data_IF_503913117393
#
_entry.id   IF_503913117393
#
_cell.length_a   1.000
_cell.length_b   1.000
_cell.length_c   1.000
_cell.angle_alpha   90.00
_cell.angle_beta   90.00
_cell.angle_gamma   90.00
#
_symmetry.space_group_name_H-M   'P 1'
#
loop_
_entity.id
_entity.type
_entity.pdbx_description
1 polymer ?
#
# COMPACT_ATOMS: atom_id res chain seq x y z
N UNK A 1 18.38 38.45 45.91
CA UNK A 1 18.84 36.85 45.12
C UNK A 1 18.21 35.94 45.08
N UNK A 2 17.42 35.79 46.33
CA UNK A 2 16.39 34.26 46.29
C UNK A 2 15.04 34.81 45.92
N UNK A 3 14.69 35.52 45.71
CA UNK A 3 13.36 36.28 45.20
C UNK A 3 13.29 36.87 43.53
N UNK A 4 14.87 36.85 43.36
CA UNK A 4 14.72 37.53 41.94
C UNK A 4 14.93 36.39 41.21
N UNK A 5 15.46 35.06 41.54
CA UNK A 5 15.48 33.40 41.31
C UNK A 5 14.16 32.76 41.24
N UNK A 6 13.17 32.93 41.88
CA UNK A 6 11.46 32.55 42.26
C UNK A 6 10.32 33.43 41.08
N UNK A 7 11.10 34.92 40.87
CA UNK A 7 10.04 35.46 39.38
C UNK A 7 11.25 34.93 38.32
N UNK A 8 12.46 34.52 38.09
CA UNK A 8 12.95 34.43 36.79
C UNK A 8 12.10 32.62 36.44
N UNK A 9 12.35 31.96 37.42
CA UNK A 9 11.76 30.51 37.38
C UNK A 9 10.09 30.63 36.68
N UNK A 10 9.39 31.75 37.45
CA UNK A 10 8.04 31.58 36.74
C UNK A 10 8.04 31.96 35.56
N UNK A 11 8.58 33.53 35.31
CA UNK A 11 8.53 33.46 33.89
C UNK A 11 8.94 32.53 32.98
N UNK A 12 9.98 32.09 32.90
CA UNK A 12 10.51 30.29 32.20
C UNK A 12 9.64 29.35 31.88
N UNK A 13 8.64 29.06 33.10
CA UNK A 13 7.46 28.29 32.76
C UNK A 13 7.07 28.10 31.90
N UNK A 14 5.87 29.08 31.68
CA UNK A 14 5.50 29.50 30.43
C UNK A 14 5.99 29.19 29.26
N UNK A 15 7.34 29.63 29.05
CA UNK A 15 8.02 29.54 27.42
C UNK A 15 8.41 27.78 27.47
N UNK A 16 8.86 27.47 28.33
CA UNK A 16 9.18 25.71 28.32
C UNK A 16 7.83 24.71 27.88
N UNK A 17 6.24 25.24 28.43
CA UNK A 17 5.66 25.19 28.57
C UNK A 17 5.03 24.95 26.81
N UNK A 18 5.29 26.19 26.62
CA UNK A 18 5.19 26.78 24.73
C UNK A 18 5.91 25.39 23.97
N UNK A 19 6.99 25.80 24.62
CA UNK A 19 8.08 25.35 23.58
C UNK A 19 8.06 23.66 23.18
N UNK A 20 7.85 22.98 24.72
CA UNK A 20 7.26 21.48 24.68
C UNK A 20 5.63 21.41 23.68
N UNK A 21 4.83 22.24 23.66
CA UNK A 21 3.84 21.73 23.04
C UNK A 21 4.43 22.16 21.32
N UNK A 22 5.15 23.10 20.57
CA UNK A 22 5.92 23.18 19.21
C UNK A 22 6.44 22.24 19.21
N UNK A 23 7.19 21.45 20.02
CA UNK A 23 8.14 20.32 19.70
C UNK A 23 6.88 19.10 19.40
N UNK A 24 6.09 19.30 20.16
CA UNK A 24 5.09 17.73 20.03
C UNK A 24 4.28 18.15 18.52
N UNK A 25 3.90 19.54 18.13
CA UNK A 25 3.40 19.66 17.31
C UNK A 25 4.26 19.46 16.03
N UNK A 26 5.59 19.93 15.55
CA UNK A 26 6.59 19.27 15.10
C UNK A 26 6.78 17.87 14.82
N UNK A 27 6.62 16.82 16.02
CA UNK A 27 6.61 15.57 15.92
C UNK A 27 5.57 15.20 15.32
N UNK A 28 4.28 15.32 15.07
CA UNK A 28 2.90 15.28 14.53
C UNK A 28 2.85 15.65 13.51
N UNK A 29 3.42 16.69 12.92
CA UNK A 29 3.46 16.98 11.37
C UNK A 29 4.38 16.31 10.82
N UNK A 30 5.86 16.11 11.32
CA UNK A 30 7.16 15.14 10.79
C UNK A 30 6.16 13.77 10.15
N UNK A 31 5.59 13.17 11.31
CA UNK A 31 4.84 11.87 11.06
C UNK A 31 3.79 11.68 9.96
N UNK A 32 3.14 13.10 9.76
CA UNK A 32 2.01 12.86 8.99
C UNK A 32 2.68 13.38 7.66
N UNK A 33 3.44 13.87 7.31
CA UNK A 33 4.80 14.24 6.41
C UNK A 33 4.71 12.79 5.70
N UNK A 34 5.78 11.97 6.75
CA UNK A 34 6.18 11.22 6.44
C UNK A 34 5.09 9.39 6.07
N UNK A 35 3.61 9.85 6.95
CA UNK A 35 2.65 8.88 6.60
C UNK A 35 2.11 9.49 4.72
N UNK A 36 1.78 10.55 4.82
CA UNK A 36 1.68 11.26 3.34
C UNK A 36 2.94 10.51 1.93
N UNK A 37 4.28 10.43 2.41
CA UNK A 37 5.47 10.27 1.63
C UNK A 37 4.93 8.56 1.28
N UNK A 38 4.81 7.93 2.38
CA UNK A 38 4.63 6.33 2.42
C UNK A 38 3.09 5.68 1.13
N UNK A 39 2.45 7.03 1.51
CA UNK A 39 0.83 6.80 0.72
C UNK A 39 1.57 6.80 -0.93
N UNK A 40 2.42 8.23 -0.96
CA UNK A 40 2.66 8.45 -2.73
C UNK A 40 3.38 7.41 -3.17
N UNK A 41 4.31 6.64 -2.47
CA UNK A 41 5.41 5.73 -3.48
C UNK A 41 4.08 4.86 -4.02
N UNK A 42 3.09 4.29 -3.66
CA UNK A 42 2.43 3.36 -4.39
C UNK A 42 1.47 4.15 -5.20
N UNK A 43 1.48 4.82 -5.91
CA UNK A 43 0.75 5.91 -7.03
C UNK A 43 1.18 5.60 -8.28
N UNK A 44 2.52 4.88 -8.46
CA UNK A 44 3.17 4.86 -10.12
C UNK A 44 3.48 3.35 -9.97
N UNK A 45 2.53 2.79 -10.93
CA UNK A 45 3.01 1.65 -12.01
C UNK A 45 3.96 1.89 -12.98
N UNK A 46 5.10 1.34 -13.20
CA UNK A 46 6.05 1.18 -14.14
C UNK A 46 5.00 0.29 -15.29
N UNK A 47 4.75 1.10 -16.48
CA UNK A 47 4.10 0.73 -17.36
C UNK A 47 5.14 0.06 -17.81
N UNK A 48 5.16 -1.58 -18.35
CA UNK A 48 6.07 -2.33 -18.44
C UNK A 48 7.71 -2.04 -18.26
N UNK A 49 8.60 -3.47 -17.98
CA UNK A 49 10.32 -2.60 -18.57
C UNK A 49 10.07 -2.47 -19.84
N UNK A 50 10.70 -1.36 -19.90
CA UNK A 50 11.36 -1.68 -21.44
C UNK A 50 12.21 -2.26 -21.97
N UNK A 51 12.11 -3.59 -22.62
CA UNK A 51 12.96 -4.42 -22.68
C UNK A 51 14.47 -3.90 -23.35
N UNK A 52 15.68 -4.02 -22.98
CA UNK A 52 16.46 -3.31 -23.18
C UNK A 52 16.68 -3.26 -24.26
N UNK A 53 17.09 -2.26 -25.32
CA UNK A 53 17.33 -2.29 -26.22
C UNK A 53 18.75 -3.10 -26.85
N UNK A 54 17.63 -4.38 -27.78
CA UNK A 54 18.84 -5.01 -27.61
C UNK A 54 18.23 -6.78 -27.42
N UNK A 55 16.48 -6.25 -27.93
CA UNK A 55 16.30 -8.17 -28.05
C UNK A 55 17.15 -9.35 -28.22
N UNK A 56 17.03 -10.81 -28.00
CA UNK A 56 17.18 -11.71 -28.30
C UNK A 56 17.32 -11.37 -30.01
N UNK A 57 18.91 -11.88 -30.68
CA UNK A 57 19.41 -11.85 -32.03
C UNK A 57 18.01 -13.65 -32.21
N UNK A 58 16.91 -13.57 -33.34
CA UNK A 58 15.97 -14.52 -33.42
C UNK A 58 17.07 -15.26 -34.46
N UNK A 59 17.27 -16.63 -34.68
CA UNK A 59 17.98 -17.27 -35.82
C UNK A 59 16.85 -18.24 -35.87
N UNK A 60 16.44 -18.04 -37.84
CA UNK A 60 15.72 -19.23 -38.18
C UNK A 60 15.28 -20.57 -37.31
N UNK A 61 16.47 -21.13 -36.32
CA UNK A 61 16.50 -22.24 -35.68
C UNK A 61 16.40 -22.11 -34.78
N UNK A 62 16.15 -20.73 -34.04
CA UNK A 62 16.22 -20.23 -32.73
C UNK A 62 14.79 -19.05 -32.39
N UNK A 63 13.58 -19.37 -32.24
CA UNK A 63 13.02 -18.42 -31.92
C UNK A 63 12.85 -17.78 -31.18
N UNK A 64 14.32 -17.21 -30.16
CA UNK A 64 14.48 -16.42 -29.73
C UNK A 64 13.83 -16.71 -28.23
N UNK A 65 13.16 -17.50 -28.05
CA UNK A 65 12.11 -18.00 -26.85
C UNK A 65 13.71 -18.79 -25.69
N UNK A 66 13.90 -18.22 -25.04
CA UNK A 66 14.83 -18.97 -24.25
C UNK A 66 14.22 -19.50 -23.62
N UNK A 67 14.37 -20.85 -23.24
CA UNK A 67 14.06 -22.43 -22.68
C UNK A 67 14.48 -22.69 -21.33
N UNK A 68 14.14 -21.26 -20.75
CA UNK A 68 13.94 -21.61 -19.67
C UNK A 68 12.84 -21.63 -19.00
N UNK A 69 11.95 -23.03 -18.95
CA UNK A 69 10.19 -23.32 -18.93
C UNK A 69 10.32 -23.03 -17.43
N UNK A 70 11.41 -22.93 -16.72
CA UNK A 70 10.87 -22.65 -15.03
C UNK A 70 9.73 -21.08 -15.16
N UNK A 71 9.15 -21.15 -14.72
CA UNK A 71 8.25 -19.84 -14.75
C UNK A 71 8.47 -19.29 -13.56
N UNK A 72 9.82 -18.95 -13.19
CA UNK A 72 10.59 -17.94 -12.43
C UNK A 72 9.77 -16.22 -12.88
N UNK A 73 9.19 -16.60 -13.43
CA UNK A 73 8.12 -15.25 -13.74
C UNK A 73 7.22 -14.47 -12.64
N UNK A 74 7.36 -15.29 -11.94
CA UNK A 74 6.64 -15.44 -10.47
C UNK A 74 6.95 -15.76 -9.38
N UNK A 75 8.12 -14.64 -8.64
CA UNK A 75 9.12 -15.00 -7.89
C UNK A 75 7.98 -14.46 -6.62
N UNK A 76 7.43 -16.39 -6.07
CA UNK A 76 6.73 -16.27 -5.20
C UNK A 76 6.81 -15.74 -3.68
N UNK A 77 8.20 -15.50 -3.86
CA UNK A 77 9.00 -15.27 -2.52
C UNK A 77 9.22 -13.32 -2.32
N UNK A 78 8.53 -13.32 -3.50
CA UNK A 78 8.94 -11.94 -3.00
C UNK A 78 7.68 -11.08 -4.03
N UNK A 79 6.51 -10.69 -3.28
CA UNK A 79 5.33 -10.30 -3.57
C UNK A 79 5.62 -9.21 -4.36
N UNK A 80 5.40 -8.88 -5.96
CA UNK A 80 6.15 -7.82 -6.48
C UNK A 80 5.48 -6.53 -5.97
N UNK A 81 4.38 -6.18 -5.22
CA UNK A 81 3.52 -5.68 -4.93
C UNK A 81 3.91 -5.34 -3.11
N UNK A 82 4.63 -4.09 -2.72
CA UNK A 82 4.62 -3.97 -0.95
C UNK A 82 2.98 -4.51 -0.58
N UNK A 83 2.70 -5.06 0.49
CA UNK A 83 1.25 -4.75 1.06
C UNK A 83 0.85 -3.48 1.34
N UNK A 84 0.05 -2.99 0.65
CA UNK A 84 -0.59 -2.20 0.83
C UNK A 84 -1.05 -1.37 2.33
N UNK A 85 -0.95 -0.55 2.76
CA UNK A 85 -1.32 0.40 4.42
C UNK A 85 -2.65 -0.45 4.75
N UNK A 86 -4.15 -0.01 3.88
CA UNK A 86 -5.18 -0.64 4.74
C UNK A 86 -4.98 -2.15 4.96
N UNK A 87 -4.17 -2.85 4.43
CA UNK A 87 -3.98 -4.23 4.39
C UNK A 87 -2.92 -4.92 5.24
N UNK A 88 -2.92 -3.58 6.16
CA UNK A 88 -1.78 -4.48 7.11
C UNK A 88 -1.92 -4.07 8.50
N UNK A 89 -1.24 -4.77 9.60
CA UNK A 89 -1.74 -4.19 10.81
C UNK A 89 -2.50 -3.36 11.31
N UNK A 90 -2.86 -2.11 12.14
CA UNK A 90 -3.80 -1.75 13.22
C UNK A 90 -5.13 -0.88 11.73
N UNK A 91 -4.28 -0.52 10.49
CA UNK A 91 -5.46 -0.40 9.52
C UNK A 91 -6.79 -0.85 9.25
N UNK A 92 -6.22 -2.73 8.86
CA UNK A 92 -6.98 -3.86 8.47
C UNK A 92 -7.80 -4.00 9.72
N UNK A 93 -7.40 -3.98 10.83
CA UNK A 93 -8.15 -4.40 12.24
C UNK A 93 -9.11 -3.42 12.38
N UNK A 94 -8.30 -2.00 12.65
CA UNK A 94 -10.12 -0.96 12.54
C UNK A 94 -10.80 -0.98 11.11
N UNK A 95 -10.49 -1.24 10.01
CA UNK A 95 -11.59 -1.71 9.18
C UNK A 95 -12.54 -2.59 9.71
N UNK A 96 -12.04 -4.01 9.64
CA UNK A 96 -12.52 -4.92 9.84
C UNK A 96 -13.27 -5.15 11.24
N UNK A 97 -13.52 -4.62 12.34
CA UNK A 97 -14.21 -4.01 13.35
C UNK A 97 -15.27 -2.89 12.92
N UNK A 98 -14.96 -2.08 12.22
CA UNK A 98 -15.90 -1.13 11.87
C UNK A 98 -16.98 -1.90 11.21
N UNK A 99 -16.76 -2.67 9.75
CA UNK A 99 -17.54 -3.46 9.04
C UNK A 99 -18.54 -4.55 9.61
N UNK A 100 -17.83 -4.87 10.79
CA UNK A 100 -18.29 -6.13 11.47
C UNK A 100 -19.68 -4.98 12.47
N UNK A 101 -19.59 -4.00 12.94
CA UNK A 101 -20.93 -3.39 14.06
C UNK A 101 -21.09 -2.15 13.05
N UNK A 102 -20.93 -1.74 11.55
CA UNK A 102 -21.67 -1.03 10.50
C UNK A 102 -21.49 -2.04 9.55
N UNK A 103 -22.43 -2.98 9.69
CA UNK A 103 -22.54 -3.58 8.33
C UNK A 103 -23.31 -2.83 7.05
N UNK A 104 -22.85 -2.76 5.60
CA UNK A 104 -23.66 -2.25 4.53
C UNK A 104 -24.87 -3.06 4.39
N UNK A 105 -25.48 -2.50 3.47
CA UNK A 105 -26.47 -3.51 2.90
C UNK A 105 -26.14 -4.04 1.87
N UNK A 106 -25.56 -5.42 1.91
CA UNK A 106 -24.72 -6.34 0.67
C UNK A 106 -25.74 -6.61 -0.42
N UNK A 107 -26.86 -6.83 -0.14
CA UNK A 107 -27.26 -6.58 -1.34
C UNK A 107 -28.00 -5.76 -2.35
N UNK A 108 -27.91 -4.50 -1.68
CA UNK A 108 -28.15 -3.26 -2.08
C UNK A 108 -26.57 -2.66 -2.44
N UNK A 109 -25.47 -3.00 -2.20
CA UNK A 109 -24.35 -2.74 -2.51
C UNK A 109 -23.55 -3.92 -4.10
N UNK A 110 -24.23 -4.94 -3.89
CA UNK A 110 -23.45 -5.93 -5.01
C UNK A 110 -24.53 -6.47 -5.88
N UNK A 111 -25.75 -5.86 -5.19
CA UNK A 111 -26.87 -6.79 -6.11
C UNK A 111 -26.94 -8.37 -6.90
N UNK A 112 -27.82 -8.75 -7.31
CA UNK A 112 -27.79 -10.03 -7.60
C UNK A 112 -26.32 -10.44 -8.40
N UNK A 113 -25.97 -11.49 -8.16
CA UNK A 113 -24.63 -11.73 -8.68
C UNK A 113 -25.59 -13.18 -10.11
N UNK A 114 -25.03 -12.63 -11.25
CA UNK A 114 -25.23 -13.53 -12.12
C UNK A 114 -24.51 -14.84 -12.18
N UNK A 115 -25.48 -15.98 -12.33
CA UNK A 115 -24.54 -17.28 -12.27
C UNK A 115 -23.88 -17.13 -13.52
N UNK A 116 -22.45 -17.46 -13.91
CA UNK A 116 -21.41 -17.52 -14.67
C UNK A 116 -21.86 -18.77 -15.28
N UNK A 117 -22.01 -19.15 -16.69
CA UNK A 117 -21.66 -20.58 -17.34
C UNK A 117 -20.03 -20.62 -17.63
N UNK A 118 -20.07 -22.04 -17.18
CA UNK A 118 -18.66 -22.70 -17.01
C UNK A 118 -17.95 -22.47 -18.48
N UNK A 119 -19.23 -22.59 -20.09
CA UNK A 119 -18.79 -22.71 -21.17
C UNK A 119 -18.22 -21.27 -21.54
N UNK A 120 -19.01 -20.12 -20.95
CA UNK A 120 -18.32 -18.77 -21.05
C UNK A 120 -16.77 -18.01 -20.74
N UNK A 121 -16.76 -19.02 -19.70
CA UNK A 121 -15.59 -18.87 -19.13
C UNK A 121 -14.25 -19.33 -19.45
N UNK A 122 -14.33 -20.76 -19.75
CA UNK A 122 -13.24 -21.85 -20.21
C UNK A 122 -13.20 -22.13 -21.48
N UNK A 123 -14.29 -21.57 -22.64
CA UNK A 123 -14.32 -21.98 -23.82
C UNK A 123 -14.17 -23.40 -24.72
N UNK A 124 -14.96 -24.26 -23.29
CA UNK A 124 -14.75 -25.51 -23.76
C UNK A 124 -16.32 -26.21 -23.44
N UNK A 125 -16.56 -26.33 -24.95
CA UNK A 125 -17.45 -27.03 -25.29
C UNK A 125 -16.99 -28.43 -25.13
N UNK A 126 -17.79 -29.19 -24.05
CA UNK A 126 -17.21 -30.56 -24.36
C UNK A 126 -17.84 -31.04 -25.34
N UNK A 127 -16.93 -31.33 -26.39
CA UNK A 127 -16.98 -31.78 -27.92
C UNK A 127 -17.27 -33.35 -27.66
N UNK A 128 -18.93 -33.99 -27.52
CA UNK A 128 -19.33 -35.33 -27.23
C UNK A 128 -19.29 -35.38 -29.15
#
# INVERSE_FOLDING_TARGET
MEQEKQQLALEREPEKLQEKWELQEKKRLLWELEKRKKNLVCSSYEMTPQDPAGGPKNSYDNYGMDLHSDDSTDDENQPRKPTPAWASGSQLSQAIIRQYYMSPDIDQLFGTIPSQRLEDIFDKSELH
#
